data_IF_138785477590
#
_entry.id   IF_138785477590
#
_cell.length_a   1.000
_cell.length_b   1.000
_cell.length_c   1.000
_cell.angle_alpha   90.00
_cell.angle_beta   90.00
_cell.angle_gamma   90.00
#
_symmetry.space_group_name_H-M   'P 1'
#
loop_
_entity.id
_entity.type
_entity.pdbx_description
1 polymer ?
#
# COMPACT_ATOMS: atom_id res chain seq x y z
N UNK A 1 20.44 7.62 -24.39
CA UNK A 1 20.75 6.71 -23.29
C UNK A 1 19.63 6.77 -22.60
N UNK A 2 18.78 7.83 -22.25
CA UNK A 2 17.30 7.19 -21.63
C UNK A 2 16.75 5.53 -21.96
N UNK A 3 16.65 5.94 -23.31
CA UNK A 3 15.99 4.68 -23.84
C UNK A 3 16.67 3.29 -23.91
N UNK A 4 18.37 3.09 -23.97
CA UNK A 4 18.91 2.14 -23.78
C UNK A 4 18.46 1.51 -21.89
N UNK A 5 18.26 2.63 -21.15
CA UNK A 5 18.15 1.70 -19.90
C UNK A 5 16.71 1.32 -19.88
N UNK A 6 15.67 2.00 -20.69
CA UNK A 6 14.66 1.16 -20.79
C UNK A 6 14.76 0.26 -20.93
N UNK A 7 15.06 0.10 -22.37
CA UNK A 7 15.43 -1.36 -23.00
C UNK A 7 16.21 -2.09 -21.84
N UNK A 8 17.15 -2.27 -21.30
CA UNK A 8 17.97 -3.07 -20.83
C UNK A 8 16.83 -3.66 -19.65
N UNK A 9 15.83 -2.69 -19.20
CA UNK A 9 15.34 -2.97 -17.90
C UNK A 9 14.21 -4.06 -18.29
N UNK A 10 13.30 -3.88 -19.40
CA UNK A 10 12.80 -5.35 -20.21
C UNK A 10 13.41 -6.11 -20.06
N UNK A 11 14.81 -6.12 -20.84
CA UNK A 11 15.61 -7.48 -21.10
C UNK A 11 15.95 -8.17 -19.82
N UNK A 12 15.79 -7.67 -18.60
CA UNK A 12 16.02 -8.19 -17.46
C UNK A 12 14.49 -9.02 -16.83
N UNK A 13 13.47 -9.18 -17.63
CA UNK A 13 12.23 -9.51 -17.18
C UNK A 13 11.94 -10.42 -18.04
N UNK A 14 12.88 -10.83 -19.38
CA UNK A 14 12.54 -12.17 -19.68
C UNK A 14 13.23 -13.22 -19.61
N UNK A 15 14.16 -13.06 -18.19
CA UNK A 15 14.85 -14.94 -17.99
C UNK A 15 13.50 -15.74 -17.41
N UNK A 16 13.42 -16.67 -17.45
CA UNK A 16 12.35 -17.42 -17.15
C UNK A 16 12.91 -18.01 -16.36
N UNK A 17 14.39 -18.27 -15.39
CA UNK A 17 15.24 -18.71 -15.11
C UNK A 17 14.59 -17.98 -13.37
N UNK A 18 13.92 -16.97 -13.31
CA UNK A 18 13.32 -16.48 -12.04
C UNK A 18 11.97 -17.21 -11.40
N UNK A 19 11.16 -17.68 -12.54
CA UNK A 19 10.04 -18.46 -12.12
C UNK A 19 9.59 -19.17 -10.71
N UNK A 20 10.60 -19.82 -9.94
CA UNK A 20 10.71 -20.56 -9.02
C UNK A 20 10.51 -19.24 -7.56
N UNK A 21 10.72 -18.56 -7.62
CA UNK A 21 10.50 -17.44 -6.48
C UNK A 21 10.13 -16.01 -6.18
N UNK A 22 9.83 -15.73 -7.37
CA UNK A 22 9.16 -14.42 -7.53
C UNK A 22 7.58 -14.11 -8.36
N UNK A 23 6.95 -13.27 -7.81
CA UNK A 23 5.55 -13.10 -8.60
C UNK A 23 5.84 -11.55 -8.43
N UNK A 24 5.21 -10.95 -9.86
CA UNK A 24 5.15 -10.00 -10.04
C UNK A 24 3.29 -9.89 -10.40
N UNK A 25 2.82 -8.65 -9.80
CA UNK A 25 1.46 -8.62 -10.44
C UNK A 25 0.87 -6.80 -10.14
N UNK A 26 -0.72 -7.02 -10.23
CA UNK A 26 -1.51 -6.01 -9.68
C UNK A 26 -2.56 -5.67 -9.09
N UNK A 27 -2.70 -4.70 -8.23
CA UNK A 27 -3.49 -4.77 -7.26
C UNK A 27 -4.75 -3.46 -6.85
N UNK A 28 -6.11 -4.19 -6.87
CA UNK A 28 -7.05 -3.00 -6.49
C UNK A 28 -7.39 -3.35 -5.32
N UNK A 29 -8.12 -2.13 -4.78
CA UNK A 29 -9.02 -2.20 -3.28
C UNK A 29 -9.40 -1.21 -3.11
N UNK A 30 -10.18 -1.50 -1.40
CA UNK A 30 -11.12 -0.41 -0.67
C UNK A 30 -9.71 0.07 -0.03
N UNK A 31 -9.88 1.00 0.67
CA UNK A 31 -9.47 1.96 2.48
C UNK A 31 -10.53 2.59 2.64
N UNK A 32 -10.61 2.25 4.08
CA UNK A 32 -11.33 2.83 5.32
C UNK A 32 -10.20 3.47 6.18
N UNK A 33 -10.23 4.90 6.12
CA UNK A 33 -8.91 5.72 6.77
C UNK A 33 -10.26 6.37 7.97
N UNK A 34 -9.43 6.22 9.22
CA UNK A 34 -9.83 6.88 10.22
C UNK A 34 -8.82 7.78 10.71
N UNK A 35 -8.55 9.05 10.96
CA UNK A 35 -7.74 9.79 12.34
C UNK A 35 -8.03 9.90 13.53
N UNK A 36 -6.94 9.19 14.25
CA UNK A 36 -7.38 8.89 15.70
C UNK A 36 -7.58 10.34 16.50
N UNK A 37 -8.20 10.61 17.53
CA UNK A 37 -8.43 11.36 18.63
C UNK A 37 -8.99 12.75 18.25
N UNK A 38 -9.70 12.81 16.95
CA UNK A 38 -10.55 14.05 16.38
C UNK A 38 -11.80 13.82 16.82
N UNK A 39 -12.90 14.23 17.92
CA UNK A 39 -14.14 14.16 17.55
C UNK A 39 -15.17 14.09 16.54
N UNK A 40 -16.10 13.16 16.50
CA UNK A 40 -16.65 13.78 15.17
C UNK A 40 -16.55 13.55 13.56
N UNK A 41 -15.52 12.78 13.55
CA UNK A 41 -13.99 12.41 12.32
C UNK A 41 -15.50 11.14 11.63
N UNK A 42 -16.28 10.60 11.02
CA UNK A 42 -16.60 9.55 10.08
C UNK A 42 -15.21 8.75 9.62
N UNK A 43 -15.75 7.77 9.12
CA UNK A 43 -14.56 6.69 8.26
C UNK A 43 -14.75 7.04 6.72
N UNK A 44 -13.64 7.56 6.45
CA UNK A 44 -13.60 7.55 5.17
C UNK A 44 -13.43 6.43 4.16
N UNK A 45 -14.13 6.13 2.88
CA UNK A 45 -14.04 5.33 2.30
C UNK A 45 -12.98 5.72 0.72
N UNK A 46 -11.76 5.09 0.61
CA UNK A 46 -11.49 5.54 -0.68
C UNK A 46 -10.99 4.20 -1.66
N UNK A 47 -10.18 4.34 -3.00
CA UNK A 47 -9.58 3.30 -3.59
C UNK A 47 -7.86 3.49 -3.62
N UNK A 48 -7.59 2.33 -3.82
CA UNK A 48 -6.17 2.02 -3.70
C UNK A 48 -6.33 0.90 -4.90
N UNK A 49 -4.90 1.54 -5.81
CA UNK A 49 -4.49 0.49 -7.17
C UNK A 49 -3.36 0.86 -6.81
N UNK A 50 -2.28 -0.27 -7.60
CA UNK A 50 -0.84 -0.39 -8.31
C UNK A 50 -0.63 -1.91 -8.52
N UNK A 51 0.67 -2.13 -7.84
CA UNK A 51 1.79 -3.31 -8.39
C UNK A 51 1.98 -4.20 -7.28
N UNK A 52 1.96 -4.76 -7.22
CA UNK A 52 3.07 -5.59 -6.14
C UNK A 52 4.50 -6.35 -6.56
N UNK A 53 5.05 -6.91 -6.11
CA UNK A 53 6.44 -7.63 -6.28
C UNK A 53 6.59 -8.29 -4.98
N UNK A 54 6.52 -9.59 -5.07
CA UNK A 54 7.36 -10.55 -4.02
C UNK A 54 7.85 -11.75 -4.63
N UNK A 55 8.99 -11.97 -3.42
CA UNK A 55 10.25 -13.03 -3.60
C UNK A 55 9.93 -13.79 -2.35
N UNK A 56 9.96 -15.16 -2.60
CA UNK A 56 9.44 -16.00 -2.25
C UNK A 56 10.65 -16.59 -1.58
N UNK A 57 11.27 -16.49 -0.21
CA UNK A 57 12.55 -17.48 0.22
C UNK A 57 12.33 -18.96 0.27
N UNK A 58 11.29 -19.40 0.63
CA UNK A 58 10.67 -21.14 1.10
C UNK A 58 9.04 -20.96 0.94
N UNK A 59 9.01 -21.96 1.16
CA UNK A 59 7.19 -22.46 1.31
C UNK A 59 6.46 -21.73 2.14
N UNK A 60 7.16 -21.28 3.25
CA UNK A 60 6.91 -20.40 4.08
C UNK A 60 7.05 -19.06 4.01
N UNK A 61 7.92 -18.70 3.46
CA UNK A 61 8.56 -17.14 3.64
C UNK A 61 8.77 -16.46 2.69
N UNK A 62 8.13 -15.25 2.52
CA UNK A 62 8.46 -14.37 1.24
C UNK A 62 8.45 -12.89 1.80
N UNK A 63 9.07 -11.95 1.00
CA UNK A 63 8.69 -10.70 1.16
C UNK A 63 7.82 -10.06 -0.03
N UNK A 64 6.92 -9.13 0.58
CA UNK A 64 6.60 -8.57 -0.60
C UNK A 64 6.72 -7.05 -0.36
N UNK A 65 7.14 -6.20 -1.83
CA UNK A 65 6.82 -4.90 -1.95
C UNK A 65 5.90 -4.27 -2.42
N UNK A 66 5.00 -3.37 -2.65
CA UNK A 66 4.19 -3.22 -3.28
C UNK A 66 4.32 -1.22 -3.33
N UNK A 67 3.67 -0.64 -4.36
CA UNK A 67 3.63 0.93 -4.97
C UNK A 67 1.80 0.81 -5.61
N UNK A 68 1.16 1.56 -4.47
CA UNK A 68 -0.10 1.48 -4.39
C UNK A 68 -0.34 3.12 -4.20
N UNK A 69 -1.29 3.19 -5.47
CA UNK A 69 -1.75 5.25 -5.68
C UNK A 69 -3.25 4.62 -4.34
N UNK A 70 -3.58 5.54 -3.26
CA UNK A 70 -4.67 4.85 -2.40
C UNK A 70 -4.91 6.88 -2.18
N UNK A 71 -6.18 6.38 -2.13
CA UNK A 71 -6.87 7.77 -1.68
C UNK A 71 -7.51 7.07 -0.17
N UNK A 72 -6.92 8.11 0.39
CA UNK A 72 -7.63 8.28 2.05
C UNK A 72 -7.68 9.83 2.45
N UNK A 73 -7.75 10.11 3.96
CA UNK A 73 -8.56 11.54 4.30
C UNK A 73 -9.62 11.00 5.38
N UNK A 74 -9.85 11.81 5.72
CA UNK A 74 -11.46 12.01 6.83
C UNK A 74 -12.44 12.84 6.22
N UNK A 75 -13.35 12.90 6.65
CA UNK A 75 -14.84 13.49 6.40
C UNK A 75 -14.70 14.00 7.96
N UNK A 76 -15.08 15.61 7.57
CA UNK A 76 -15.43 16.34 8.86
C UNK A 76 -16.60 16.83 8.88
N UNK A 77 -17.31 17.02 10.02
CA UNK A 77 -18.85 16.94 9.57
C UNK A 77 -19.48 18.80 9.62
N UNK A 78 -17.62 19.44 10.19
CA UNK A 78 -18.44 20.88 10.10
C UNK A 78 -17.36 21.32 8.64
N UNK A 79 -16.65 20.78 8.21
CA UNK A 79 -15.84 21.30 7.55
C UNK A 79 -15.34 20.90 6.11
N UNK A 80 -16.31 19.56 5.62
CA UNK A 80 -15.77 18.73 4.71
C UNK A 80 -14.98 17.89 4.84
N UNK A 81 -15.20 17.50 3.20
CA UNK A 81 -13.97 16.27 2.95
C UNK A 81 -12.43 17.11 2.78
N UNK A 82 -11.49 16.26 3.70
CA UNK A 82 -9.91 16.31 3.34
C UNK A 82 -9.71 14.93 2.79
N UNK A 83 -9.54 15.27 1.09
CA UNK A 83 -9.14 14.46 0.10
C UNK A 83 -7.02 14.34 0.05
N UNK A 84 -6.90 13.18 0.49
CA UNK A 84 -5.60 13.05 0.60
C UNK A 84 -5.14 11.82 0.04
N UNK A 85 -4.35 12.29 -1.28
CA UNK A 85 -3.99 11.17 -2.06
C UNK A 85 -2.35 10.69 -1.38
N UNK A 86 -1.96 9.42 -1.97
CA UNK A 86 -0.64 9.07 -1.65
C UNK A 86 -0.20 7.88 -2.22
N UNK A 87 1.12 7.93 -3.08
CA UNK A 87 1.72 6.91 -3.21
C UNK A 87 2.19 6.02 -1.95
N UNK A 88 1.51 4.99 -1.54
CA UNK A 88 2.24 4.23 -0.44
C UNK A 88 3.20 3.17 -0.95
N UNK A 89 4.38 2.88 -0.50
CA UNK A 89 5.01 1.52 -0.55
C UNK A 89 5.02 0.90 0.59
N UNK A 90 4.32 0.22 0.82
CA UNK A 90 4.59 -0.87 2.14
C UNK A 90 5.27 -2.17 1.73
N UNK A 91 6.66 -2.26 2.71
CA UNK A 91 7.46 -3.36 2.15
C UNK A 91 7.19 -4.55 3.63
N UNK A 92 6.30 -5.76 3.13
CA UNK A 92 6.22 -6.25 4.30
C UNK A 92 6.38 -8.14 4.25
N UNK A 93 6.45 -8.66 5.05
CA UNK A 93 7.15 -10.04 5.28
C UNK A 93 5.62 -10.95 5.68
N UNK A 94 5.87 -11.84 4.23
CA UNK A 94 4.75 -12.49 4.64
C UNK A 94 5.05 -13.97 5.04
N UNK A 95 4.67 -15.14 5.97
CA UNK A 95 4.64 -15.97 6.63
C UNK A 95 3.28 -16.45 6.38
N UNK A 96 3.41 -17.45 5.68
CA UNK A 96 2.12 -18.15 5.42
C UNK A 96 2.17 -19.63 6.39
N UNK A 97 0.90 -19.44 6.99
CA UNK A 97 -0.03 -20.58 8.17
C UNK A 97 -0.21 -22.03 7.46
N UNK A 98 -0.28 -21.59 6.17
CA UNK A 98 -0.64 -23.12 5.21
C UNK A 98 -0.81 -22.55 3.88
N UNK A 99 -0.50 -23.81 2.93
CA UNK A 99 -0.13 -23.34 1.80
C UNK A 99 -0.80 -21.73 1.24
N UNK A 100 -2.30 -21.28 1.59
CA UNK A 100 -2.32 -20.46 0.97
C UNK A 100 -2.76 -18.93 1.89
N UNK A 101 -3.09 -19.40 3.06
CA UNK A 101 -3.51 -18.19 3.74
C UNK A 101 -1.92 -17.81 4.58
N UNK A 102 -1.41 -16.64 4.28
CA UNK A 102 -0.37 -15.62 5.22
C UNK A 102 -0.67 -14.38 6.16
N UNK A 103 0.54 -14.45 6.86
CA UNK A 103 0.54 -13.39 7.61
C UNK A 103 0.92 -11.86 7.20
N UNK A 104 0.63 -10.99 7.26
CA UNK A 104 1.54 -10.12 6.84
C UNK A 104 2.00 -8.82 8.08
N UNK A 105 3.17 -8.65 7.95
CA UNK A 105 3.83 -7.69 8.94
C UNK A 105 5.27 -6.88 8.20
N UNK A 106 5.17 -5.46 8.37
CA UNK A 106 5.96 -4.94 8.04
C UNK A 106 6.07 -3.18 8.29
N UNK A 107 7.33 -2.33 7.31
CA UNK A 107 6.44 -0.98 7.53
C UNK A 107 5.82 -0.45 6.29
N UNK A 108 5.51 0.90 6.61
CA UNK A 108 4.35 1.42 4.65
C UNK A 108 5.43 2.96 5.05
N UNK A 109 5.71 3.18 3.60
CA UNK A 109 6.05 4.48 3.59
C UNK A 109 4.98 5.62 2.69
N UNK A 110 4.24 5.94 2.87
CA UNK A 110 3.54 7.21 2.46
C UNK A 110 4.21 8.19 1.81
N UNK A 111 4.01 8.72 0.40
CA UNK A 111 4.55 9.98 0.10
C UNK A 111 2.80 11.08 -0.36
N UNK A 112 2.84 11.98 0.34
CA UNK A 112 1.38 12.54 -0.34
C UNK A 112 1.57 13.05 -1.93
N UNK A 113 0.67 13.05 -2.92
CA UNK A 113 0.84 13.25 -4.38
C UNK A 113 -0.51 14.43 -4.42
N UNK A 114 -1.31 14.83 -3.23
CA UNK A 114 -2.42 15.42 -3.68
C UNK A 114 -1.70 17.14 -4.06
N UNK A 115 -2.34 16.84 -5.50
CA UNK A 115 -2.60 18.68 -6.69
C UNK A 115 -3.28 19.37 -5.08
N UNK A 116 -2.40 20.26 -4.87
CA UNK A 116 -3.10 21.68 -3.98
C UNK A 116 -2.67 22.75 -5.28
N UNK A 117 -3.91 22.66 -6.15
CA UNK A 117 -3.62 24.06 -6.93
C UNK A 117 -3.70 25.12 -5.51
N UNK A 118 -3.05 26.19 -6.16
CA UNK A 118 -2.59 27.78 -5.21
C UNK A 118 -1.60 27.65 -4.00
N UNK A 119 -0.89 27.54 -3.48
CA UNK A 119 0.69 28.97 -3.29
C UNK A 119 0.30 29.06 -1.52
N UNK A 120 -0.53 28.43 -0.68
CA UNK A 120 -0.23 29.42 0.46
C UNK A 120 0.27 28.54 1.78
N UNK A 121 0.07 26.96 1.46
CA UNK A 121 0.76 25.43 2.81
C UNK A 121 1.56 24.72 2.54
N UNK A 122 2.32 24.83 1.76
CA UNK A 122 3.44 24.27 1.26
C UNK A 122 4.44 24.14 2.91
N UNK A 123 4.72 24.85 3.74
CA UNK A 123 5.35 24.26 4.58
C UNK A 123 4.98 23.56 5.60
N UNK A 124 3.47 23.66 5.76
CA UNK A 124 3.07 22.84 7.36
C UNK A 124 3.00 21.34 7.11
N UNK A 125 2.87 20.73 5.82
CA UNK A 125 2.62 19.39 6.12
C UNK A 125 3.90 18.36 5.83
N UNK A 126 4.57 17.61 6.41
CA UNK A 126 4.84 16.37 6.76
C UNK A 126 4.97 15.60 5.30
N UNK A 127 5.58 15.68 4.47
CA UNK A 127 5.23 15.16 2.86
C UNK A 127 5.31 13.34 3.20
N UNK A 128 5.88 12.56 3.93
CA UNK A 128 5.92 11.39 4.21
C UNK A 128 5.51 10.99 5.32
N UNK A 129 4.59 10.07 5.45
CA UNK A 129 4.25 9.38 6.35
C UNK A 129 4.91 7.89 6.69
N UNK A 130 5.08 7.51 7.73
CA UNK A 130 5.23 6.07 8.03
C UNK A 130 4.59 5.37 9.04
N UNK A 131 4.16 4.29 8.38
CA UNK A 131 2.98 3.05 9.25
C UNK A 131 3.43 1.86 9.35
N UNK A 132 2.93 1.45 10.59
CA UNK A 132 3.20 -0.18 10.79
C UNK A 132 1.83 -0.51 9.73
N UNK A 133 2.37 -2.00 9.49
CA UNK A 133 0.99 -2.82 8.61
C UNK A 133 1.23 -4.24 9.11
N UNK A 134 -0.05 -4.75 9.63
CA UNK A 134 -0.44 -5.92 9.62
C UNK A 134 -1.59 -6.17 8.98
N UNK A 135 -1.48 -7.74 8.27
CA UNK A 135 -2.54 -8.10 8.13
C UNK A 135 -2.49 -9.72 7.32
N UNK A 136 -3.54 -10.32 6.71
CA UNK A 136 -3.94 -11.49 6.77
C UNK A 136 -3.78 -11.17 4.75
N UNK A 137 -3.32 -12.49 4.52
CA UNK A 137 -3.71 -13.08 2.79
C UNK A 137 -4.07 -13.92 2.51
N UNK A 138 -4.75 -14.18 1.37
CA UNK A 138 -5.28 -15.65 1.32
C UNK A 138 -4.42 -15.86 -0.59
N UNK A 139 -4.06 -16.36 -1.13
CA UNK A 139 -3.21 -16.78 -2.70
C UNK A 139 -4.60 -18.12 -3.44
N UNK A 140 -4.97 -17.22 -3.88
CA UNK A 140 -6.58 -18.10 -4.63
C UNK A 140 -5.82 -18.74 -6.08
N UNK A 141 -6.15 -19.65 -6.31
CA UNK A 141 -5.94 -20.43 -7.59
C UNK A 141 -5.81 -19.48 -8.97
N UNK A 142 -5.23 -19.30 -9.72
CA UNK A 142 -4.79 -18.82 -11.27
C UNK A 142 -4.26 -17.57 -10.64
N UNK A 143 -3.30 -17.30 -9.65
CA UNK A 143 -2.54 -16.28 -9.43
C UNK A 143 -3.37 -14.91 -8.48
N UNK A 144 -5.13 -15.20 -8.87
CA UNK A 144 -5.86 -14.29 -7.22
C UNK A 144 -4.76 -14.15 -6.33
N UNK A 145 -5.37 -12.78 -5.52
CA UNK A 145 -4.74 -12.99 -4.02
C UNK A 145 -6.06 -12.06 -3.74
N UNK A 146 -6.34 -12.27 -2.46
CA UNK A 146 -7.28 -11.50 -1.70
C UNK A 146 -6.30 -11.11 -0.16
N UNK A 147 -5.87 -9.95 -0.09
CA UNK A 147 -5.23 -9.36 1.54
C UNK A 147 -6.48 -8.29 2.12
N UNK A 148 -6.10 -8.76 3.60
CA UNK A 148 -7.05 -7.21 4.77
C UNK A 148 -5.78 -7.11 5.27
N UNK A 149 -5.55 -5.51 5.03
CA UNK A 149 -4.21 -5.16 5.96
C UNK A 149 -5.20 -3.94 6.85
N UNK A 150 -4.27 -4.10 7.91
CA UNK A 150 -4.53 -2.87 8.61
C UNK A 150 -3.29 -1.87 9.26
N UNK A 151 -3.38 -0.71 8.49
CA UNK A 151 -1.76 0.28 8.44
C UNK A 151 -2.35 0.86 9.91
N UNK A 152 -1.60 1.01 10.70
CA UNK A 152 -1.52 2.10 12.04
C UNK A 152 -0.49 3.12 11.38
N UNK A 153 -0.78 4.25 11.71
CA UNK A 153 0.02 5.60 11.79
C UNK A 153 1.26 5.27 12.87
N UNK A 154 2.42 5.28 12.16
CA UNK A 154 3.37 6.07 13.80
C UNK A 154 4.16 7.48 13.69
N UNK A 155 4.27 8.16 12.56
CA UNK A 155 4.33 9.14 12.95
C UNK A 155 2.96 10.26 12.17
N UNK A 156 2.84 11.42 13.66
CA UNK A 156 1.78 12.24 13.58
C UNK A 156 1.49 13.25 12.56
N UNK A 157 0.63 13.06 12.02
CA UNK A 157 0.54 14.04 10.64
C UNK A 157 -0.23 15.13 11.24
N UNK A 158 -1.17 15.71 12.83
CA UNK A 158 -0.78 16.56 13.44
C UNK A 158 -0.26 16.17 15.15
N UNK A 159 -0.65 17.53 16.00
CA UNK A 159 -0.07 16.84 17.27
C UNK A 159 -1.20 16.11 17.49
N UNK A 160 -0.48 14.57 18.03
CA UNK A 160 -1.51 13.90 18.59
C UNK A 160 -2.59 12.99 17.89
N UNK A 161 -2.52 13.50 16.26
CA UNK A 161 -3.54 12.84 15.62
C UNK A 161 -2.70 11.78 14.46
N UNK A 162 -3.06 10.54 14.43
CA UNK A 162 -2.53 9.37 13.08
C UNK A 162 -3.70 9.05 12.47
N UNK A 163 -3.00 8.79 11.35
CA UNK A 163 -3.79 7.96 10.12
C UNK A 163 -3.68 6.29 10.50
N UNK A 164 -5.08 6.01 10.72
CA UNK A 164 -5.04 4.51 10.62
C UNK A 164 -6.22 3.71 9.56
N UNK A 165 -5.66 3.27 8.84
CA UNK A 165 -6.61 2.74 7.49
C UNK A 165 -6.26 1.19 7.55
N UNK A 166 -7.59 0.81 7.52
CA UNK A 166 -7.95 -0.52 6.88
C UNK A 166 -8.18 -0.75 5.50
N UNK A 167 -7.51 -1.96 5.00
CA UNK A 167 -7.35 -2.10 3.42
C UNK A 167 -7.57 -3.15 2.93
N UNK A 168 -9.09 -3.46 2.20
CA UNK A 168 -9.67 -4.80 1.94
C UNK A 168 -9.26 -4.62 -0.30
N UNK A 169 -8.21 -5.59 -0.57
CA UNK A 169 -8.05 -5.72 -1.90
C UNK A 169 -7.32 -7.01 -2.63
N UNK A 170 -7.87 -7.26 -3.71
CA UNK A 170 -7.50 -8.13 -4.76
C UNK A 170 -6.20 -8.16 -5.74
N UNK A 171 -5.94 -8.88 -5.63
CA UNK A 171 -4.69 -9.18 -6.60
C UNK A 171 -4.56 -9.90 -7.32
N UNK A 172 -3.92 -9.79 -8.68
CA UNK A 172 -3.36 -10.75 -10.00
C UNK A 172 -2.08 -11.07 -10.05
N UNK A 173 -1.46 -12.09 -9.85
CA UNK A 173 -0.34 -12.61 -10.45
C UNK A 173 -0.40 -12.34 -11.50
N UNK A 174 0.68 -12.16 -12.40
CA UNK A 174 1.17 -12.17 -14.13
C UNK A 174 2.20 -12.70 -14.35
N UNK A 175 2.93 -12.77 -13.60
CA UNK A 175 4.59 -13.88 -13.44
C UNK A 175 5.00 -14.46 -11.65
#
# INVERSE_FOLDING_TARGET
MKKIIFLSLIVLFTTKSLSQGVDLGIKVGANFATLTELPNVDTRTGLNFGAFFTIKFNEKIALQGDVLYSQQGAELLDIGKVDLNYVNVPIVFKYYLVKRLNLHVGPQFGFLVSDFDDNEFEDSYKSTDVSGVVGLGLDLPLGFRVDGRYNFGLTELLPDVKNNVFSLSIGWTII
#
